data_IF_612781753696
#
_entry.id   IF_612781753696
#
_cell.length_a   1.000
_cell.length_b   1.000
_cell.length_c   1.000
_cell.angle_alpha   90.00
_cell.angle_beta   90.00
_cell.angle_gamma   90.00
#
_symmetry.space_group_name_H-M   'P 1'
#
loop_
_entity.id
_entity.type
_entity.pdbx_description
1 polymer ?
#
# COMPACT_ATOMS: atom_id res chain seq x y z
N UNK A 1 -17.48 24.26 3.43
CA UNK A 1 -16.58 23.65 2.49
C UNK A 1 -15.93 22.51 3.69
N UNK A 2 -16.35 21.71 3.29
CA UNK A 2 -15.77 20.24 3.66
C UNK A 2 -14.19 20.34 3.36
N UNK A 3 -13.17 20.34 4.40
CA UNK A 3 -11.45 19.89 4.03
C UNK A 3 -11.85 18.71 3.24
N UNK A 4 -10.98 18.60 2.09
CA UNK A 4 -11.09 17.60 1.44
C UNK A 4 -9.45 16.88 1.33
N UNK A 5 -8.66 16.22 1.98
CA UNK A 5 -7.28 15.94 1.91
C UNK A 5 -7.36 14.83 0.88
N UNK A 6 -7.06 15.70 -0.48
CA UNK A 6 -6.33 14.36 -1.76
C UNK A 6 -5.49 14.08 -1.38
N UNK A 7 -4.87 12.88 -1.22
CA UNK A 7 -4.06 12.00 -0.96
C UNK A 7 -3.77 10.91 -2.10
N UNK A 8 -3.42 11.08 -3.13
CA UNK A 8 -3.09 10.10 -4.27
C UNK A 8 -1.76 9.16 -4.29
N UNK A 9 -2.35 7.57 -4.00
CA UNK A 9 -1.93 7.22 -3.80
C UNK A 9 -1.32 6.25 -4.97
N UNK A 10 -0.49 5.74 -5.37
CA UNK A 10 0.09 4.72 -6.83
C UNK A 10 0.88 3.60 -6.15
N UNK A 11 0.95 2.72 -7.05
CA UNK A 11 1.55 1.33 -6.47
C UNK A 11 2.00 0.88 -7.68
N UNK A 12 3.40 0.48 -8.03
CA UNK A 12 3.61 -0.65 -8.42
C UNK A 12 4.11 -2.19 -7.90
N UNK A 13 4.20 -2.91 -8.75
CA UNK A 13 4.27 -4.13 -8.04
C UNK A 13 5.36 -4.97 -9.53
N UNK A 14 5.76 -6.22 -8.71
CA UNK A 14 6.62 -6.55 -9.19
C UNK A 14 6.95 -8.30 -8.51
N UNK A 15 6.85 -9.24 -9.45
CA UNK A 15 6.94 -11.00 -8.71
C UNK A 15 8.53 -10.70 -8.54
N UNK A 16 9.34 -11.19 -7.50
CA UNK A 16 10.24 -11.27 -7.55
C UNK A 16 11.05 -12.83 -7.13
N UNK A 17 11.10 -13.58 -8.67
CA UNK A 17 11.56 -15.04 -8.99
C UNK A 17 12.44 -15.14 -7.97
N UNK A 18 13.49 -14.76 -7.96
CA UNK A 18 14.57 -15.59 -7.38
C UNK A 18 14.08 -15.19 -5.63
N UNK A 19 13.41 -15.27 -4.99
CA UNK A 19 12.56 -15.31 -3.95
C UNK A 19 11.28 -15.75 -4.05
N UNK A 20 10.75 -16.77 -4.89
CA UNK A 20 9.77 -17.62 -4.83
C UNK A 20 10.25 -19.05 -4.89
N UNK A 21 9.07 -19.54 -4.42
CA UNK A 21 9.26 -21.30 -4.51
C UNK A 21 7.72 -21.85 -5.04
N UNK A 22 7.27 -21.17 -6.29
CA UNK A 22 5.80 -22.16 -7.14
C UNK A 22 5.76 -23.07 -6.85
N UNK A 23 6.92 -24.40 -6.35
CA UNK A 23 6.40 -25.70 -6.28
C UNK A 23 6.39 -26.02 -4.98
N UNK A 24 6.28 -24.84 -3.51
CA UNK A 24 5.94 -25.13 -2.29
C UNK A 24 4.77 -23.63 -2.41
N UNK A 25 3.75 -23.13 -3.00
CA UNK A 25 2.90 -22.39 -2.96
C UNK A 25 3.29 -20.97 -2.44
N UNK A 26 4.63 -20.53 -2.58
CA UNK A 26 5.29 -19.48 -2.51
C UNK A 26 5.66 -18.46 -3.28
N UNK A 27 5.04 -17.41 -3.23
CA UNK A 27 4.51 -16.42 -4.25
C UNK A 27 5.48 -14.99 -3.39
N UNK A 28 6.48 -14.58 -4.06
CA UNK A 28 6.85 -13.09 -3.26
C UNK A 28 6.76 -12.25 -4.63
N UNK A 29 6.09 -10.78 -3.49
CA UNK A 29 6.09 -10.07 -4.46
C UNK A 29 6.51 -8.96 -3.93
N UNK A 30 7.31 -7.90 -4.70
CA UNK A 30 7.78 -6.48 -3.87
C UNK A 30 6.78 -5.32 -4.33
N UNK A 31 6.37 -4.27 -4.11
CA UNK A 31 5.58 -3.42 -4.51
C UNK A 31 6.07 -2.13 -3.56
N UNK A 32 6.22 -1.07 -4.76
CA UNK A 32 6.40 0.15 -4.23
C UNK A 32 5.35 1.35 -4.51
N UNK A 33 5.24 1.76 -3.61
CA UNK A 33 4.16 2.61 -3.19
C UNK A 33 5.01 4.27 -3.07
N UNK A 34 4.13 5.42 -3.75
CA UNK A 34 4.17 6.40 -3.68
C UNK A 34 2.84 7.31 -2.99
N UNK A 35 3.49 8.10 -2.22
CA UNK A 35 1.79 8.35 -1.58
C UNK A 35 2.13 10.24 -2.22
N UNK A 36 1.00 11.00 -2.57
CA UNK A 36 1.12 12.38 -2.50
C UNK A 36 0.50 13.22 -1.63
N UNK A 37 1.28 14.11 -1.54
CA UNK A 37 0.00 14.87 -0.74
C UNK A 37 -0.29 16.52 -1.80
N UNK A 38 -1.35 16.41 -2.34
CA UNK A 38 -2.11 17.59 -3.06
C UNK A 38 -3.20 18.23 -2.44
N UNK A 39 -3.06 18.65 -1.07
CA UNK A 39 -3.91 19.01 -0.16
C UNK A 39 -2.89 20.36 -0.30
N UNK A 40 -4.01 21.24 0.94
CA UNK A 40 -3.19 22.97 1.34
C UNK A 40 -2.22 22.92 2.30
N UNK A 41 -2.64 21.47 3.60
CA UNK A 41 -1.90 21.19 4.76
C UNK A 41 -0.56 20.36 4.08
N UNK A 42 0.13 20.69 5.25
CA UNK A 42 1.29 19.46 5.71
C UNK A 42 0.52 18.01 6.36
N UNK A 43 0.44 17.04 6.06
CA UNK A 43 -0.10 15.58 6.72
C UNK A 43 0.85 14.90 7.37
N UNK A 44 0.80 14.45 8.28
CA UNK A 44 1.36 13.13 8.33
C UNK A 44 1.01 11.80 8.62
N UNK A 45 1.23 10.83 7.60
CA UNK A 45 1.52 9.40 8.22
C UNK A 45 1.55 8.35 9.46
N UNK A 46 0.43 8.00 10.20
CA UNK A 46 1.00 7.34 11.42
C UNK A 46 0.59 5.88 11.61
N UNK A 47 -0.44 4.85 10.62
CA UNK A 47 -0.48 4.20 10.22
C UNK A 47 -0.96 3.31 9.05
N UNK A 48 -0.94 1.83 8.62
CA UNK A 48 -1.42 1.49 7.61
C UNK A 48 -2.91 0.86 8.01
N UNK A 49 -3.28 0.26 7.58
CA UNK A 49 -4.00 -1.03 7.34
C UNK A 49 -3.80 -1.66 5.88
N UNK A 50 -3.82 -2.62 5.80
CA UNK A 50 -4.21 -3.50 4.44
C UNK A 50 -5.03 -4.68 4.64
N UNK A 51 -5.81 -5.16 3.69
CA UNK A 51 -6.22 -6.07 3.36
C UNK A 51 -5.72 -7.03 1.91
N UNK A 52 -5.36 -7.99 2.25
CA UNK A 52 -4.53 -8.96 1.26
C UNK A 52 -5.93 -9.95 0.92
N UNK A 53 -5.80 -10.36 -0.22
CA UNK A 53 -6.73 -11.45 -0.97
C UNK A 53 -6.08 -12.41 -1.65
N UNK A 54 -5.87 -13.53 -0.99
CA UNK A 54 -5.30 -14.47 -2.43
C UNK A 54 -6.69 -14.78 -3.87
N UNK A 55 -5.73 -15.70 -4.52
CA UNK A 55 -6.69 -16.34 -5.17
C UNK A 55 -7.95 -17.24 -5.14
N UNK A 56 -7.46 -18.03 -4.03
CA UNK A 56 -8.51 -18.15 -3.05
C UNK A 56 -9.88 -17.98 -2.25
N UNK A 57 -9.41 -16.55 -2.30
CA UNK A 57 -10.53 -15.67 -1.58
C UNK A 57 -10.39 -15.48 0.03
N UNK A 58 -9.03 -16.43 0.50
CA UNK A 58 -8.47 -16.09 1.89
C UNK A 58 -8.20 -14.58 1.93
N UNK A 59 -8.40 -14.12 2.93
CA UNK A 59 -8.14 -12.62 3.64
C UNK A 59 -7.28 -12.79 4.67
N UNK A 60 -6.76 -11.76 5.01
CA UNK A 60 -5.51 -11.31 5.78
C UNK A 60 -5.42 -9.91 5.96
N UNK A 61 -5.60 -9.44 7.05
CA UNK A 61 -5.17 -8.02 7.83
C UNK A 61 -3.76 -7.68 8.40
N UNK A 62 -3.75 -6.86 7.68
CA UNK A 62 -2.60 -6.05 8.56
C UNK A 62 -2.52 -5.01 8.98
N UNK A 63 -1.88 -4.96 10.42
CA UNK A 63 -2.36 -3.69 10.82
C UNK A 63 -0.85 -2.87 11.17
N UNK A 64 -0.30 -1.45 11.50
CA UNK A 64 0.89 -1.33 11.70
C UNK A 64 1.27 0.01 11.90
N UNK A 65 2.14 0.61 12.97
CA UNK A 65 2.12 2.00 12.80
C UNK A 65 3.02 2.13 11.50
N UNK A 66 3.11 3.65 11.33
CA UNK A 66 3.93 3.89 10.25
C UNK A 66 4.16 3.59 8.84
N UNK A 67 5.24 3.37 8.09
CA UNK A 67 5.42 2.34 6.78
C UNK A 67 7.19 2.35 6.64
N UNK A 68 7.26 0.92 6.29
CA UNK A 68 8.93 0.60 6.30
C UNK A 68 9.64 1.34 8.05
N UNK A 69 8.94 1.83 8.90
CA UNK A 69 9.46 1.90 10.09
C UNK A 69 9.81 3.40 10.35
N UNK A 70 9.07 4.24 9.61
CA UNK A 70 8.57 5.69 9.41
C UNK A 70 6.96 5.93 9.42
N UNK A 71 6.88 7.14 9.69
CA UNK A 71 6.36 8.47 9.92
C UNK A 71 6.04 9.41 9.05
N UNK A 72 6.35 9.04 7.97
CA UNK A 72 6.35 10.47 6.97
C UNK A 72 5.83 11.69 7.37
N UNK A 73 6.48 12.62 6.81
CA UNK A 73 5.56 13.85 6.90
C UNK A 73 5.67 14.83 5.53
N UNK A 74 4.56 15.01 4.86
CA UNK A 74 4.64 15.39 3.20
C UNK A 74 3.81 17.08 3.32
N UNK A 75 4.58 18.10 3.24
CA UNK A 75 4.48 19.15 2.56
C UNK A 75 3.36 19.47 1.59
N UNK A 76 2.70 20.03 1.50
CA UNK A 76 2.06 20.58 0.15
C UNK A 76 2.64 20.14 -1.07
N UNK A 77 2.07 19.54 -2.09
CA UNK A 77 2.89 19.33 -3.40
C UNK A 77 4.22 18.09 -3.34
N UNK A 78 4.46 17.49 -1.76
CA UNK A 78 5.57 16.87 -1.91
C UNK A 78 5.11 15.48 -1.87
N UNK A 79 5.94 14.33 -2.24
CA UNK A 79 5.86 12.86 -2.13
C UNK A 79 6.51 12.41 -1.41
N UNK A 80 5.85 11.05 -0.94
CA UNK A 80 7.15 10.04 -0.34
C UNK A 80 6.77 8.74 -0.99
N UNK A 81 7.92 8.22 -1.40
CA UNK A 81 7.72 6.50 -2.12
C UNK A 81 8.66 5.58 -0.99
N UNK A 82 8.36 4.52 -1.10
CA UNK A 82 8.68 3.36 -0.09
C UNK A 82 8.34 1.68 -0.88
N UNK A 83 9.70 1.37 -0.87
CA UNK A 83 9.39 -0.64 -1.22
C UNK A 83 9.14 -1.84 0.14
N UNK A 84 7.89 -2.02 -0.10
CA UNK A 84 8.17 -2.85 0.69
C UNK A 84 7.90 -4.71 -0.11
N UNK A 85 7.38 -5.47 0.80
CA UNK A 85 7.05 -7.14 0.32
C UNK A 85 5.65 -7.60 0.93
N UNK A 86 5.58 -8.75 -0.15
CA UNK A 86 4.12 -9.42 0.34
C UNK A 86 4.65 -11.07 0.35
N UNK A 87 4.26 -11.98 0.63
CA UNK A 87 3.86 -13.47 0.65
C UNK A 87 2.83 -13.82 0.26
N UNK A 88 2.17 -14.37 -0.98
CA UNK A 88 1.17 -15.06 -0.89
C UNK A 88 1.15 -16.47 -1.32
N UNK A 89 0.07 -17.10 -0.82
CA UNK A 89 0.87 -19.07 -1.20
C UNK A 89 -0.14 -19.54 -2.77
N UNK A 90 -0.63 -17.85 -3.52
CA UNK A 90 -1.21 -18.17 -4.77
C UNK A 90 -0.14 -17.20 -5.81
N UNK A 91 -0.12 -17.60 -6.82
CA UNK A 91 0.52 -16.43 -8.01
C UNK A 91 -0.26 -15.79 -8.28
N UNK A 92 -1.44 -15.12 -7.83
CA UNK A 92 -2.08 -13.88 -7.93
C UNK A 92 -3.12 -13.84 -6.69
N UNK A 93 -3.23 -12.77 -6.25
CA UNK A 93 -3.79 -11.88 -5.31
C UNK A 93 -4.51 -10.59 -5.19
N UNK A 94 -5.15 -9.96 -4.33
CA UNK A 94 -4.83 -8.46 -4.47
C UNK A 94 -4.89 -7.87 -3.11
N UNK A 95 -4.55 -6.67 -3.22
CA UNK A 95 -4.34 -6.22 -1.99
C UNK A 95 -4.84 -4.61 -2.04
N UNK A 96 -5.46 -3.79 -0.53
CA UNK A 96 -6.00 -2.77 -0.64
C UNK A 96 -6.06 -2.57 1.01
N UNK A 97 -6.58 -0.73 0.97
CA UNK A 97 -6.69 -0.69 2.37
C UNK A 97 -6.64 1.27 2.74
N UNK A 98 -6.03 1.58 3.49
CA UNK A 98 -5.69 2.42 3.69
C UNK A 98 -4.56 3.18 4.92
N UNK A 99 -4.11 4.63 4.41
CA UNK A 99 -3.57 5.50 6.05
C UNK A 99 -4.07 6.63 6.54
N UNK A 100 -3.64 5.99 8.21
CA UNK A 100 -4.34 6.70 9.03
C UNK A 100 -3.48 7.87 8.78
N UNK A 101 -4.24 8.82 8.90
CA UNK A 101 -3.19 10.62 8.50
C UNK A 101 -4.01 11.06 9.60
N UNK A 102 -2.86 12.08 9.87
CA UNK A 102 -3.53 13.30 10.58
C UNK A 102 -2.94 14.02 10.00
N UNK A 103 -3.46 15.81 10.23
CA UNK A 103 -2.77 17.15 9.18
C UNK A 103 -2.40 18.22 10.18
N UNK A 104 -1.87 18.86 9.55
CA UNK A 104 -1.70 20.11 10.65
C UNK A 104 -2.31 20.66 11.60
N UNK A 105 -3.38 20.70 11.18
CA UNK A 105 -4.38 21.21 11.92
C UNK A 105 -5.19 20.17 12.53
N UNK A 106 -4.40 19.47 12.92
CA UNK A 106 -4.65 18.33 14.17
C UNK A 106 -6.31 16.99 13.56
N UNK A 107 -6.26 17.14 12.03
CA UNK A 107 -7.28 16.62 11.87
C UNK A 107 -6.95 14.93 11.31
N UNK A 108 -7.73 14.24 11.93
CA UNK A 108 -7.34 12.56 11.40
C UNK A 108 -8.32 12.38 10.55
N UNK A 109 -7.66 11.82 9.57
CA UNK A 109 -8.44 10.79 7.77
C UNK A 109 -8.14 10.09 7.63
N UNK A 110 -8.59 9.17 6.57
CA UNK A 110 -7.57 8.01 5.93
C UNK A 110 -7.66 8.76 4.53
N UNK A 111 -6.31 8.23 4.43
CA UNK A 111 -6.06 7.66 2.78
C UNK A 111 -6.10 6.63 2.34
N UNK A 112 -7.20 6.77 1.39
CA UNK A 112 -7.34 5.22 0.49
C UNK A 112 -6.32 4.62 -0.27
N UNK A 113 -6.02 3.41 -0.34
CA UNK A 113 -5.07 2.66 -1.11
C UNK A 113 -5.80 1.91 -2.12
N UNK A 114 -5.81 2.19 -3.39
CA UNK A 114 -6.77 1.22 -4.35
C UNK A 114 -6.57 0.36 -4.03
N UNK A 115 -7.31 -0.68 -4.73
CA UNK A 115 -7.34 -1.62 -5.07
C UNK A 115 -5.96 -2.61 -5.88
N UNK A 116 -4.90 -3.21 -5.74
CA UNK A 116 -3.60 -3.45 -6.94
C UNK A 116 -3.44 -5.13 -7.03
N UNK A 117 -3.27 -5.43 -7.79
CA UNK A 117 -2.87 -6.52 -8.22
C UNK A 117 -1.49 -7.26 -7.85
N UNK A 118 -1.47 -8.21 -6.92
CA UNK A 118 -0.16 -9.20 -6.82
C UNK A 118 -0.38 -10.29 -7.96
N UNK A 119 0.44 -10.31 -9.16
CA UNK A 119 0.61 -11.38 -10.54
C UNK A 119 1.71 -11.77 -11.04
N UNK A 120 1.93 -12.76 -11.15
CA UNK A 120 2.95 -13.38 -11.89
C UNK A 120 3.09 -12.62 -13.39
N UNK A 121 3.78 -12.38 -14.43
CA UNK A 121 3.63 -11.64 -15.39
C UNK A 121 3.07 -12.58 -16.69
N UNK A 122 2.56 -12.43 -16.87
CA UNK A 122 1.49 -13.44 -18.66
C UNK A 122 0.81 -14.34 -17.61
N UNK A 123 0.09 -14.33 -16.51
CA UNK A 123 -1.00 -15.74 -15.86
C UNK A 123 -1.95 -15.16 -16.79
N UNK A 124 -2.57 -14.00 -17.22
CA UNK A 124 -3.90 -14.22 -17.60
C UNK A 124 -3.66 -13.32 -18.62
N UNK A 125 -4.15 -14.43 -19.75
CA UNK A 125 -4.41 -14.32 -21.39
C UNK A 125 -5.55 -14.62 -21.42
#
# INVERSE_FOLDING_TARGET
MSLSFEIPVSVETFYVAAQSDPSNNRYVFAYTITIKNHSAETVQLLRRYWLITDANGKETEVHGDGVVGEQPQLAPGTSYSYTSGAVLETPVGTMQGYYEMTSQSQLCFKAAIPLFRLAIPHILN
#
